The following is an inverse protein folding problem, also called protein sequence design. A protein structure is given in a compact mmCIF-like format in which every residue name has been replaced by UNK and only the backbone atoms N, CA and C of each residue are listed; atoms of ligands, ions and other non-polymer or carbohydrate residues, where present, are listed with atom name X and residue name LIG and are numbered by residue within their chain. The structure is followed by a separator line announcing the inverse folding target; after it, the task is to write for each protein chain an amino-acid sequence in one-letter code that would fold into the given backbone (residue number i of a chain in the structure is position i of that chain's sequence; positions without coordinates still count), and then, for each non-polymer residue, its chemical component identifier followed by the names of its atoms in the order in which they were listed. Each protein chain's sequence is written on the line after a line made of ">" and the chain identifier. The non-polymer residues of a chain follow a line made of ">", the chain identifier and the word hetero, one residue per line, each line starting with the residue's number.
data_IF_318553767481
#
_entry.id   IF_318553767481
#
_cell.length_a   1.000
_cell.length_b   1.000
_cell.length_c   1.000
_cell.angle_alpha   90.00
_cell.angle_beta   90.00
_cell.angle_gamma   90.00
#
_symmetry.space_group_name_H-M   'P 1'
#
loop_
_entity.id
_entity.type
_entity.pdbx_description
1 polymer ?
#
# COMPACT_ATOMS: atom_id res chain seq x y z
N UNK A 1 5.93 22.91 -17.54
CA UNK A 1 5.91 21.49 -18.51
C UNK A 1 5.96 20.48 -17.32
N UNK A 2 7.16 20.37 -17.44
CA UNK A 2 7.53 18.86 -16.61
C UNK A 2 7.23 18.88 -15.04
N UNK A 3 7.32 20.39 -14.28
CA UNK A 3 6.51 19.95 -12.88
C UNK A 3 5.13 19.66 -13.24
N UNK A 4 4.34 20.23 -13.81
CA UNK A 4 3.00 20.06 -13.69
C UNK A 4 2.63 18.82 -14.22
N UNK A 5 3.17 18.43 -14.75
CA UNK A 5 2.66 16.64 -15.42
C UNK A 5 3.39 15.93 -13.86
N UNK A 6 4.40 16.16 -13.52
CA UNK A 6 5.00 15.45 -12.22
C UNK A 6 3.73 15.53 -10.98
N UNK A 7 3.26 16.84 -10.73
CA UNK A 7 2.18 16.85 -9.85
C UNK A 7 0.76 16.11 -10.34
N UNK A 8 0.48 16.22 -11.32
CA UNK A 8 -0.72 15.47 -12.03
C UNK A 8 -0.46 13.77 -11.60
N UNK A 9 0.52 13.14 -12.01
CA UNK A 9 0.77 11.87 -11.39
C UNK A 9 0.88 11.77 -9.83
N UNK A 10 1.69 12.96 -9.22
CA UNK A 10 2.03 13.14 -8.15
C UNK A 10 0.41 12.80 -7.26
N UNK A 11 -0.51 13.65 -7.75
CA UNK A 11 -2.09 13.38 -6.36
C UNK A 11 -2.74 12.29 -7.60
N UNK A 12 -2.27 11.66 -8.41
CA UNK A 12 -2.90 9.96 -8.88
C UNK A 12 -2.30 8.90 -8.64
N UNK A 13 -1.20 9.59 -7.26
CA UNK A 13 -0.75 8.26 -6.89
C UNK A 13 0.20 7.52 -7.74
N UNK A 14 0.61 7.97 -9.01
CA UNK A 14 1.18 7.21 -9.83
C UNK A 14 2.38 7.49 -10.19
N UNK A 15 3.44 6.76 -8.62
CA UNK A 15 4.91 6.95 -8.16
C UNK A 15 5.55 7.36 -9.63
N UNK A 16 5.60 6.25 -10.24
CA UNK A 16 6.74 6.20 -11.35
C UNK A 16 6.68 7.15 -12.34
N UNK A 17 5.53 7.45 -13.08
CA UNK A 17 5.46 8.77 -13.63
C UNK A 17 5.82 9.67 -12.93
N UNK A 18 5.11 9.82 -12.18
CA UNK A 18 5.55 11.11 -10.98
C UNK A 18 6.55 11.14 -11.11
N UNK A 19 7.81 10.75 -10.59
CA UNK A 19 9.06 10.50 -10.70
C UNK A 19 9.83 11.06 -11.72
N UNK A 20 9.56 10.40 -12.85
CA UNK A 20 10.24 10.68 -14.15
C UNK A 20 9.92 12.22 -14.90
N UNK A 21 9.21 12.51 -14.08
CA UNK A 21 8.45 13.90 -14.92
C UNK A 21 9.29 15.21 -13.47
N UNK A 22 9.44 14.66 -12.19
CA UNK A 22 9.97 15.43 -11.70
C UNK A 22 11.51 15.57 -11.84
N UNK A 23 12.01 14.79 -12.17
CA UNK A 23 13.33 14.25 -12.80
C UNK A 23 14.03 15.48 -13.70
N UNK A 24 12.85 15.56 -14.51
CA UNK A 24 12.69 16.21 -15.86
C UNK A 24 12.79 17.68 -15.47
N UNK A 25 11.98 18.17 -14.60
CA UNK A 25 11.65 19.35 -14.17
C UNK A 25 12.78 20.09 -13.00
N UNK A 26 13.70 18.93 -12.38
CA UNK A 26 14.46 19.50 -11.55
C UNK A 26 16.13 19.77 -12.67
N UNK A 27 16.15 19.56 -13.52
CA UNK A 27 17.32 20.20 -14.44
C UNK A 27 17.14 21.04 -14.71
N UNK A 28 16.14 22.34 -13.90
CA UNK A 28 16.60 23.92 -13.86
C UNK A 28 16.10 23.77 -12.62
N UNK A 29 16.50 24.84 -11.96
CA UNK A 29 15.34 25.30 -10.82
C UNK A 29 14.50 25.47 -10.39
N UNK A 30 13.81 24.62 -9.30
CA UNK A 30 12.64 24.70 -8.94
C UNK A 30 12.30 25.36 -7.48
N UNK A 31 11.28 25.32 -7.59
CA UNK A 31 10.39 25.45 -6.07
C UNK A 31 10.71 24.34 -4.72
N UNK A 32 10.54 24.76 -3.82
CA UNK A 32 10.89 23.67 -2.57
C UNK A 32 10.06 22.81 -2.92
N UNK A 33 8.39 23.13 -3.15
CA UNK A 33 7.75 21.95 -3.03
C UNK A 33 8.09 20.78 -4.25
N UNK A 34 8.63 21.22 -5.63
CA UNK A 34 9.13 20.64 -6.55
C UNK A 34 10.13 19.46 -5.81
N UNK A 35 10.89 20.08 -5.40
CA UNK A 35 11.89 19.04 -4.51
C UNK A 35 11.49 18.40 -3.31
N UNK A 36 11.00 18.75 -2.44
CA UNK A 36 9.95 18.12 -1.61
C UNK A 36 8.97 17.03 -2.07
N UNK A 37 8.29 16.71 -2.97
CA UNK A 37 7.42 15.34 -3.77
C UNK A 37 8.72 15.07 -4.54
N UNK A 38 9.42 15.27 -5.63
CA UNK A 38 10.07 14.61 -5.93
C UNK A 38 10.98 13.60 -4.98
N UNK A 39 11.23 13.85 -3.88
CA UNK A 39 11.71 13.00 -3.43
C UNK A 39 11.01 11.86 -2.12
N UNK A 40 9.60 12.27 -2.59
CA UNK A 40 8.61 11.27 -1.81
C UNK A 40 8.20 10.25 -2.48
N UNK A 41 8.28 10.75 -4.24
CA UNK A 41 8.51 9.54 -5.12
C UNK A 41 9.24 8.89 -5.66
N UNK A 42 10.35 9.29 -5.04
CA UNK A 42 12.13 8.68 -5.17
C UNK A 42 11.80 7.63 -3.58
N UNK A 43 11.34 7.89 -2.43
CA UNK A 43 11.33 7.41 -1.59
C UNK A 43 10.18 6.41 -1.76
N UNK A 44 8.44 6.52 -2.24
CA UNK A 44 7.72 5.34 -2.77
C UNK A 44 8.61 4.36 -3.69
N UNK A 45 9.22 4.80 -4.82
CA UNK A 45 9.95 3.75 -5.08
C UNK A 45 11.27 2.99 -5.04
N UNK A 46 11.60 3.45 -3.64
CA UNK A 46 12.45 2.76 -2.88
C UNK A 46 14.03 3.71 -2.84
N UNK A 47 14.38 4.24 -3.88
CA UNK A 47 15.21 5.16 -4.21
C UNK A 47 15.82 6.34 -2.84
N UNK A 48 16.09 5.51 -2.00
CA UNK A 48 15.74 6.46 -0.76
C UNK A 48 17.41 7.52 -0.53
N UNK A 49 18.45 7.10 -1.24
CA UNK A 49 19.84 7.91 -1.64
C UNK A 49 19.10 8.76 -1.98
N UNK A 50 18.71 8.60 -3.37
CA UNK A 50 18.02 10.18 -4.35
C UNK A 50 17.03 10.95 -3.33
N UNK A 51 16.25 9.74 -3.19
CA UNK A 51 15.46 10.73 -1.86
C UNK A 51 15.61 11.54 -1.13
N UNK A 52 17.25 11.18 -0.58
CA UNK A 52 17.37 12.30 0.84
C UNK A 52 18.38 13.21 -0.17
N UNK A 53 19.07 13.42 -1.15
CA UNK A 53 19.34 14.58 -1.53
C UNK A 53 18.74 15.34 -2.08
N UNK A 54 17.50 15.06 -2.63
CA UNK A 54 16.04 15.84 -3.02
C UNK A 54 15.74 16.82 -1.39
N UNK A 55 15.79 15.70 -0.59
CA UNK A 55 15.08 16.70 0.56
C UNK A 55 16.53 17.64 1.59
N UNK A 56 17.26 17.33 1.05
CA UNK A 56 18.66 18.13 1.88
C UNK A 56 18.16 19.07 0.49
N UNK A 57 18.06 19.02 -0.24
CA UNK A 57 17.68 20.66 -0.92
C UNK A 57 16.61 21.08 -0.56
N UNK A 58 15.35 20.58 -0.26
CA UNK A 58 14.16 20.85 0.23
C UNK A 58 14.13 21.65 1.54
N UNK A 59 15.09 21.07 2.18
CA UNK A 59 15.55 21.74 3.81
C UNK A 59 16.43 22.71 3.52
N UNK A 60 17.31 22.86 2.79
CA UNK A 60 17.62 24.24 2.68
C UNK A 60 17.31 25.35 2.17
N UNK A 61 16.30 24.82 1.23
CA UNK A 61 15.49 25.92 0.44
C UNK A 61 14.24 26.58 1.89
N UNK A 62 13.96 25.63 2.63
CA UNK A 62 13.13 25.89 3.69
C UNK A 62 13.49 25.32 5.33
N UNK A 63 14.24 26.37 5.72
CA UNK A 63 15.30 25.58 6.83
C UNK A 63 13.88 25.71 8.07
N UNK A 64 12.78 26.03 8.27
CA UNK A 64 11.70 26.63 9.09
C UNK A 64 10.72 25.53 8.93
N UNK A 65 11.17 24.89 7.98
CA UNK A 65 9.54 23.78 7.65
C UNK A 65 9.47 22.54 8.43
N UNK A 66 8.71 22.36 8.92
CA UNK A 66 8.44 20.84 9.84
C UNK A 66 8.68 20.09 9.10
N UNK A 67 8.91 19.93 8.23
CA UNK A 67 9.65 18.85 6.91
C UNK A 67 10.85 18.77 7.15
N UNK A 68 11.34 19.89 6.44
CA UNK A 68 13.08 20.01 6.70
C UNK A 68 13.18 19.20 8.22
N UNK A 69 12.86 20.19 9.63
CA UNK A 69 13.35 20.00 10.65
C UNK A 69 13.36 18.55 10.96
N UNK A 70 12.12 17.83 10.32
CA UNK A 70 11.80 15.98 11.05
C UNK A 70 12.95 15.74 10.21
N UNK A 71 13.09 15.73 8.99
CA UNK A 71 14.39 15.26 8.12
C UNK A 71 15.76 14.84 8.74
N UNK A 72 16.14 16.59 9.21
CA UNK A 72 17.53 16.75 9.82
C UNK A 72 17.80 16.22 10.82
N UNK A 73 16.39 16.01 11.47
CA UNK A 73 16.93 15.43 12.92
C UNK A 73 17.49 14.34 13.17
N UNK A 74 16.74 13.21 11.81
CA UNK A 74 17.50 11.85 12.34
C UNK A 74 17.83 11.49 10.47
N UNK A 75 19.00 12.05 10.29
CA UNK A 75 19.84 11.60 8.92
C UNK A 75 19.86 10.25 8.78
N UNK A 76 20.09 9.02 9.90
CA UNK A 76 20.56 8.04 9.59
C UNK A 76 18.72 7.04 9.96
N UNK A 77 17.28 7.62 9.92
CA UNK A 77 16.24 6.87 10.00
C UNK A 77 15.99 5.10 9.30
N UNK A 78 16.96 5.89 8.56
CA UNK A 78 16.79 3.99 7.89
C UNK A 78 18.01 2.77 8.19
N UNK A 79 18.88 3.38 8.46
CA UNK A 79 19.63 2.35 9.01
C UNK A 79 19.52 2.32 10.84
N UNK A 80 18.90 3.17 11.42
CA UNK A 80 18.02 2.73 12.34
C UNK A 80 16.95 1.53 12.26
N UNK A 81 16.11 2.15 11.19
CA UNK A 81 15.18 1.54 11.12
C UNK A 81 15.20 -0.14 10.81
N UNK A 82 16.39 -0.47 9.75
CA UNK A 82 16.92 -1.56 9.39
C UNK A 82 17.72 -2.51 10.32
N UNK A 83 18.27 -1.77 11.63
CA UNK A 83 18.98 -2.01 12.66
C UNK A 83 17.49 -2.83 13.76
N UNK A 84 16.39 -2.43 13.58
CA UNK A 84 15.25 -3.43 14.58
C UNK A 84 15.05 -4.64 14.36
N UNK A 85 15.57 -4.91 15.78
CA UNK A 85 15.04 -6.75 15.82
C UNK A 85 13.75 -7.04 14.39
N UNK A 86 13.90 -8.15 14.03
CA UNK A 86 12.68 -8.51 13.30
C UNK A 86 12.38 -9.46 14.41
N UNK A 87 11.12 -9.07 14.50
CA UNK A 87 9.66 -9.87 15.62
C UNK A 87 8.95 -10.78 14.90
N UNK A 88 8.81 -11.03 13.73
CA UNK A 88 7.55 -11.63 12.91
C UNK A 88 8.47 -11.74 11.62
N UNK A 89 8.30 -13.31 10.68
CA UNK A 89 8.27 -13.30 9.59
C UNK A 89 6.80 -13.32 8.84
N UNK A 90 7.17 -12.97 7.18
CA UNK A 90 5.67 -12.79 6.75
C UNK A 90 5.44 -14.18 5.48
N UNK A 91 4.79 -14.75 5.31
CA UNK A 91 4.82 -15.31 4.33
C UNK A 91 3.78 -15.64 3.83
N UNK A 92 3.49 -15.77 2.72
CA UNK A 92 2.36 -15.98 1.66
C UNK A 92 1.51 -16.77 1.84
N UNK A 93 0.04 -16.82 2.10
CA UNK A 93 -0.41 -18.35 2.39
C UNK A 93 -1.29 -18.19 0.51
N UNK A 94 -1.89 -19.69 0.89
CA UNK A 94 -2.46 -19.76 -0.75
C UNK A 94 -3.61 -19.93 -0.86
N UNK A 95 -4.50 -18.78 -0.02
CA UNK A 95 -6.07 -18.53 -0.04
C UNK A 95 -6.64 -17.91 -1.17
N UNK A 96 -5.93 -16.97 -1.34
CA UNK A 96 -6.20 -15.52 -2.56
C UNK A 96 -6.91 -16.42 -3.64
N UNK A 97 -7.76 -15.95 -4.04
CA UNK A 97 -8.24 -16.58 -5.55
C UNK A 97 -7.92 -15.31 -5.78
N UNK A 98 -8.44 -14.96 -7.52
CA UNK A 98 -8.00 -14.43 -8.65
C UNK A 98 -8.67 -13.12 -8.65
N UNK A 99 -9.99 -13.26 -7.11
CA UNK A 99 -10.42 -12.22 -7.18
C UNK A 99 -10.23 -11.02 -5.94
N UNK A 100 -11.09 -10.32 -5.90
CA UNK A 100 -11.26 -9.38 -4.61
C UNK A 100 -10.79 -10.63 -3.24
N UNK A 101 -10.11 -10.66 -2.79
CA UNK A 101 -10.39 -11.14 -1.21
C UNK A 101 -9.62 -10.05 -0.01
N UNK A 102 -10.24 -10.14 0.92
CA UNK A 102 -9.92 -8.66 1.75
C UNK A 102 -10.90 -9.11 3.13
N UNK A 103 -10.49 -8.90 4.27
CA UNK A 103 -10.87 -8.37 5.46
C UNK A 103 -10.88 -9.49 6.51
N UNK A 104 -9.34 -9.84 6.45
CA UNK A 104 -9.54 -11.64 7.22
C UNK A 104 -9.62 -11.05 8.58
N UNK A 105 -9.57 -12.34 9.34
CA UNK A 105 -10.22 -12.28 10.79
C UNK A 105 -10.27 -13.65 11.38
N UNK A 106 -9.08 -14.55 12.21
CA UNK A 106 -8.88 -15.29 12.29
C UNK A 106 -8.98 -15.17 13.66
N UNK A 107 -10.47 -16.53 14.19
CA UNK A 107 -11.28 -16.51 15.52
C UNK A 107 -11.04 -18.08 15.54
N UNK A 108 -10.19 -18.15 17.00
CA UNK A 108 -9.66 -19.92 17.27
C UNK A 108 -8.59 -20.18 15.66
N UNK A 109 -8.82 -21.45 15.73
CA UNK A 109 -8.48 -22.03 14.43
C UNK A 109 -9.19 -21.47 12.56
N UNK A 110 -9.90 -20.60 12.86
CA UNK A 110 -10.66 -20.97 11.44
C UNK A 110 -10.56 -19.39 11.14
N UNK A 111 -9.72 -18.93 9.80
CA UNK A 111 -9.86 -17.66 9.74
C UNK A 111 -10.92 -17.41 8.58
N UNK A 112 -11.56 -16.26 8.91
CA UNK A 112 -12.78 -16.01 8.00
C UNK A 112 -12.65 -14.60 7.29
N UNK A 113 -13.02 -14.33 5.69
CA UNK A 113 -12.42 -13.65 4.96
C UNK A 113 -13.49 -13.43 4.24
N UNK A 114 -14.00 -11.84 3.34
CA UNK A 114 -14.71 -11.77 2.13
C UNK A 114 -14.12 -11.82 1.21
N UNK A 115 -14.99 -12.70 0.11
CA UNK A 115 -14.54 -13.06 -1.34
C UNK A 115 -15.41 -13.24 -2.52
N UNK A 116 -14.71 -12.67 -3.51
CA UNK A 116 -15.44 -12.13 -4.36
C UNK A 116 -15.65 -13.41 -5.19
N UNK A 117 -15.39 -14.79 -4.82
CA UNK A 117 -14.70 -16.20 -5.79
C UNK A 117 -15.86 -16.63 -6.07
N UNK A 118 -17.12 -16.06 -5.22
CA UNK A 118 -18.11 -16.86 -5.91
C UNK A 118 -18.87 -16.54 -7.42
N UNK A 119 -18.85 -17.23 -8.49
CA UNK A 119 -18.53 -16.89 -9.82
C UNK A 119 -20.06 -17.28 -9.74
N UNK A 120 -21.18 -17.75 -9.12
CA UNK A 120 -22.75 -17.99 -9.27
C UNK A 120 -23.13 -16.62 -8.60
N UNK A 121 -22.43 -15.63 -8.09
CA UNK A 121 -23.16 -14.53 -7.49
C UNK A 121 -23.37 -13.61 -8.63
N UNK A 122 -23.79 -12.97 -8.29
CA UNK A 122 -24.57 -11.31 -9.06
C UNK A 122 -23.37 -10.90 -9.50
N UNK A 123 -23.16 -9.89 -10.23
CA UNK A 123 -22.32 -9.42 -10.95
C UNK A 123 -22.37 -7.99 -10.35
N UNK A 124 -21.55 -7.47 -10.07
CA UNK A 124 -21.39 -6.18 -9.54
C UNK A 124 -20.93 -4.68 -10.18
N UNK A 125 -21.51 -4.07 -10.71
CA UNK A 125 -21.46 -3.21 -11.61
C UNK A 125 -20.33 -2.13 -11.69
N UNK A 126 -19.70 -1.63 -10.40
CA UNK A 126 -18.92 -0.62 -10.37
C UNK A 126 -17.40 -1.31 -10.47
N UNK A 127 -17.41 -2.75 -10.74
CA UNK A 127 -15.96 -3.40 -10.86
C UNK A 127 -16.18 -4.67 -11.27
N UNK A 128 -17.10 -5.02 -12.11
CA UNK A 128 -17.17 -5.94 -12.99
C UNK A 128 -17.28 -7.43 -11.92
N UNK A 129 -17.19 -7.69 -10.78
CA UNK A 129 -16.79 -8.67 -10.05
C UNK A 129 -18.24 -9.50 -9.00
N UNK A 130 -17.89 -10.48 -9.25
CA UNK A 130 -19.50 -10.94 -7.97
C UNK A 130 -19.22 -10.50 -7.26
N UNK A 131 -20.54 -10.63 -6.47
CA UNK A 131 -20.85 -9.72 -4.85
C UNK A 131 -20.08 -10.61 -4.13
N UNK A 132 -20.05 -10.21 -2.75
CA UNK A 132 -18.72 -10.77 -1.55
C UNK A 132 -19.73 -11.48 -0.85
N UNK A 133 -18.77 -12.76 -0.83
CA UNK A 133 -19.38 -13.73 0.27
C UNK A 133 -18.53 -13.80 1.23
N UNK A 134 -18.97 -14.51 2.49
CA UNK A 134 -18.02 -15.14 3.34
C UNK A 134 -17.99 -16.41 3.51
N UNK A 135 -16.28 -16.81 3.18
CA UNK A 135 -15.45 -17.75 3.29
C UNK A 135 -14.56 -18.01 4.64
N UNK A 136 -14.76 -19.13 5.16
CA UNK A 136 -13.92 -19.78 6.13
C UNK A 136 -12.90 -20.71 5.62
N UNK A 137 -11.47 -20.83 6.18
CA UNK A 137 -10.85 -21.64 6.27
C UNK A 137 -9.98 -21.97 7.37
N UNK A 138 -9.96 -23.52 7.83
CA UNK A 138 -9.22 -24.01 9.07
C UNK A 138 -7.89 -23.42 8.66
N UNK A 139 -6.77 -23.24 9.64
CA UNK A 139 -5.70 -22.94 9.96
C UNK A 139 -5.16 -24.54 10.49
N UNK A 140 -4.16 -24.88 9.74
CA UNK A 140 -3.61 -26.47 10.28
C UNK A 140 -2.75 -25.95 11.34
N UNK A 141 -2.21 -27.38 12.06
CA UNK A 141 -0.95 -27.04 12.58
C UNK A 141 0.03 -27.32 12.45
N UNK A 142 0.23 -26.98 11.31
CA UNK A 142 1.69 -26.95 10.36
C UNK A 142 1.41 -25.44 9.28
N UNK A 143 0.38 -24.67 10.00
CA UNK A 143 0.62 -23.20 9.43
C UNK A 143 -0.25 -23.22 8.22
N UNK A 144 -0.44 -24.40 7.79
CA UNK A 144 -1.19 -24.49 6.40
C UNK A 144 -2.55 -24.07 6.29
N UNK A 145 -3.22 -23.34 5.27
CA UNK A 145 -4.95 -23.18 5.27
C UNK A 145 -5.26 -24.49 4.99
N UNK A 146 -6.78 -24.65 4.98
CA UNK A 146 -7.94 -25.61 4.12
C UNK A 146 -8.43 -25.01 2.92
N UNK A 147 -8.84 -25.93 2.33
CA UNK A 147 -9.66 -25.20 0.84
C UNK A 147 -11.13 -24.42 1.31
N UNK A 148 -11.05 -23.38 0.90
CA UNK A 148 -11.97 -22.08 1.39
C UNK A 148 -13.29 -23.19 0.96
N UNK A 149 -14.08 -22.63 2.50
CA UNK A 149 -15.94 -23.15 2.35
C UNK A 149 -16.36 -21.55 2.63
N UNK A 150 -17.62 -21.36 1.91
CA UNK A 150 -18.75 -20.21 1.69
C UNK A 150 -19.33 -20.65 3.31
N UNK A 151 -19.71 -19.70 3.96
CA UNK A 151 -20.44 -19.59 5.14
C UNK A 151 -21.57 -19.21 4.51
N UNK A 152 -22.55 -20.25 4.40
CA UNK A 152 -23.63 -20.00 3.36
C UNK A 152 -24.92 -19.09 4.53
N UNK A 153 -24.77 -19.48 5.95
CA UNK A 153 -25.30 -18.46 6.95
C UNK A 153 -25.33 -17.39 7.08
N UNK A 154 -24.41 -16.82 6.61
CA UNK A 154 -24.13 -15.38 6.56
C UNK A 154 -24.18 -14.70 5.28
N UNK A 155 -23.93 -15.66 4.28
CA UNK A 155 -24.32 -15.14 2.83
C UNK A 155 -25.96 -15.09 2.27
N UNK A 156 -26.18 -13.70 1.94
CA UNK A 156 -27.18 -13.22 1.25
C UNK A 156 -26.87 -12.55 -0.55
N UNK A 157 -28.02 -12.42 -0.95
CA UNK A 157 -27.89 -12.00 -2.31
C UNK A 157 -27.24 -10.54 -2.19
N UNK A 158 -26.90 -9.80 -1.47
CA UNK A 158 -25.89 -8.80 -1.42
C UNK A 158 -24.47 -8.69 -0.69
N UNK A 159 -23.13 -7.71 -1.00
CA UNK A 159 -22.38 -7.57 -0.59
C UNK A 159 -22.07 -8.07 0.81
N UNK A 160 -21.44 -8.55 1.75
CA UNK A 160 -20.88 -9.19 2.72
C UNK A 160 -19.70 -8.38 3.48
N UNK A 161 -19.74 -8.11 4.54
CA UNK A 161 -18.09 -7.85 4.48
C UNK A 161 -17.84 -6.14 4.91
N UNK A 162 -16.96 -5.81 5.07
CA UNK A 162 -15.46 -6.20 5.75
C UNK A 162 -15.84 -7.57 7.20
N UNK A 163 -15.42 -8.30 7.27
CA UNK A 163 -15.19 -8.84 9.05
C UNK A 163 -14.92 -8.01 9.42
N UNK A 164 -14.73 -7.75 11.31
CA UNK A 164 -14.21 -7.09 12.30
C UNK A 164 -14.44 -8.14 13.39
N UNK A 165 -13.28 -7.78 14.54
CA UNK A 165 -14.04 -8.42 15.81
C UNK A 165 -13.71 -7.28 16.89
#
# INVERSE_FOLDING_TARGET
>A
MSKQLGDSYYYMHNTIESEKWYAKAIQSQQDAEAYYRYAQMLKSNGKYAESNTQMKTFANLMPNDQRAITFTKNPNFLLDLNAVEKRFEVERISLNSERFDFGAVLYGDVLYFASARNESSKIYGWNNEPYLDIYQSTCNADGSYAEPISVDELNSEFHEGPLTM
#
